data_IF_569166709178
#
_entry.id   IF_569166709178
#
_cell.length_a   1.000
_cell.length_b   1.000
_cell.length_c   1.000
_cell.angle_alpha   90.00
_cell.angle_beta   90.00
_cell.angle_gamma   90.00
#
_symmetry.space_group_name_H-M   'P 1'
#
loop_
_entity.id
_entity.type
_entity.pdbx_description
1 polymer ?
#
# COMPACT_ATOMS: atom_id res chain seq x y z
N UNK A 1 -18.54 38.30 17.47
CA UNK A 1 -18.02 37.25 18.57
C UNK A 1 -16.99 36.68 17.66
N UNK A 2 -16.06 36.41 18.35
CA UNK A 2 -14.02 36.08 18.85
C UNK A 2 -14.79 34.49 18.47
N UNK A 3 -14.43 34.14 17.04
CA UNK A 3 -14.71 32.43 17.27
C UNK A 3 -13.35 32.27 17.57
N UNK A 4 -13.51 31.35 19.34
CA UNK A 4 -12.32 30.43 19.70
C UNK A 4 -11.77 29.72 18.63
N UNK A 5 -10.40 29.77 18.24
CA UNK A 5 -9.97 28.94 17.17
C UNK A 5 -9.48 27.19 18.11
N UNK A 6 -9.98 26.45 17.43
CA UNK A 6 -10.06 25.10 18.02
C UNK A 6 -8.78 24.45 18.00
N UNK A 7 -8.15 24.28 19.50
CA UNK A 7 -6.60 23.95 19.89
C UNK A 7 -6.31 22.42 19.21
N UNK A 8 -7.19 22.06 18.81
CA UNK A 8 -7.22 19.97 18.16
C UNK A 8 -7.56 20.45 16.88
N UNK A 9 -7.09 19.88 15.66
CA UNK A 9 -7.23 19.19 14.43
C UNK A 9 -7.21 18.30 14.23
N UNK A 10 -8.49 17.81 13.14
CA UNK A 10 -7.74 15.70 12.52
C UNK A 10 -6.56 16.39 12.12
N UNK A 11 -5.69 14.52 12.48
CA UNK A 11 -4.24 14.70 12.10
C UNK A 11 -4.33 13.32 11.57
N UNK A 12 -4.06 12.96 10.33
CA UNK A 12 -3.92 11.62 9.40
C UNK A 12 -2.20 11.91 8.68
N UNK A 13 -1.93 10.93 9.29
CA UNK A 13 -0.33 10.27 8.74
C UNK A 13 -0.38 9.02 7.65
N UNK A 14 0.32 9.61 6.62
CA UNK A 14 0.56 8.11 5.84
C UNK A 14 1.54 7.77 5.13
N UNK A 15 2.26 6.87 5.19
CA UNK A 15 3.63 6.66 4.97
C UNK A 15 3.22 6.17 3.53
N UNK A 16 5.07 6.04 3.04
CA UNK A 16 5.05 5.53 1.67
C UNK A 16 4.08 4.16 1.11
N UNK A 17 3.62 4.52 -0.34
CA UNK A 17 2.85 3.08 -0.08
C UNK A 17 4.10 2.09 -0.88
N UNK A 18 3.77 0.45 -0.87
CA UNK A 18 4.59 -0.24 -1.31
C UNK A 18 4.67 -0.29 -3.27
N UNK A 19 3.60 0.32 -3.74
CA UNK A 19 3.96 0.72 -5.07
C UNK A 19 4.96 1.94 -5.16
N UNK A 20 4.74 2.71 -4.36
CA UNK A 20 6.58 3.76 -4.44
C UNK A 20 7.48 3.09 -4.05
N UNK A 21 7.64 2.55 -3.42
CA UNK A 21 8.78 1.02 -2.86
C UNK A 21 9.10 0.09 -4.39
N UNK A 22 8.31 -0.36 -4.76
CA UNK A 22 8.26 -1.54 -5.79
C UNK A 22 8.63 -0.70 -7.21
N UNK A 23 8.19 0.61 -7.75
CA UNK A 23 8.55 1.42 -8.91
C UNK A 23 9.51 2.00 -8.48
N UNK A 24 10.23 2.34 -7.41
CA UNK A 24 11.51 3.61 -7.09
C UNK A 24 11.35 4.64 -7.22
N UNK A 25 9.94 4.92 -6.58
CA UNK A 25 9.33 6.56 -6.99
C UNK A 25 10.34 6.78 -5.42
N UNK A 26 10.30 8.13 -4.94
CA UNK A 26 10.12 8.96 -3.89
C UNK A 26 9.45 8.39 -2.18
N UNK A 27 9.73 8.00 -1.79
CA UNK A 27 9.49 7.77 -0.37
C UNK A 27 8.86 8.96 0.54
N UNK A 28 7.59 9.26 0.26
CA UNK A 28 6.92 9.99 0.50
C UNK A 28 6.16 9.56 2.22
N UNK A 29 6.53 10.44 3.29
CA UNK A 29 5.70 10.64 4.23
C UNK A 29 4.53 11.64 4.64
N UNK A 30 3.32 11.79 4.32
CA UNK A 30 2.47 12.30 4.28
C UNK A 30 1.65 12.79 5.58
N UNK A 31 1.84 14.04 6.71
CA UNK A 31 1.01 14.43 7.28
C UNK A 31 -0.31 15.31 6.51
N UNK A 32 -1.35 14.82 6.81
CA UNK A 32 -2.37 15.62 6.57
C UNK A 32 -3.46 16.17 7.67
N UNK A 33 -3.37 17.55 8.10
CA UNK A 33 -3.88 18.87 8.69
C UNK A 33 -5.42 18.81 8.48
N UNK A 34 -6.47 18.95 9.04
CA UNK A 34 -7.56 19.08 8.88
C UNK A 34 -8.01 19.72 10.19
N UNK A 35 -8.78 20.86 9.79
CA UNK A 35 -9.25 21.99 10.82
C UNK A 35 -9.44 23.59 10.42
N UNK A 36 -9.23 24.06 11.62
CA UNK A 36 -9.50 25.84 11.28
C UNK A 36 -8.27 26.79 12.28
N UNK A 37 -8.16 27.87 11.18
CA UNK A 37 -6.87 28.15 11.25
C UNK A 37 -5.96 27.94 11.44
N UNK A 38 -5.61 26.43 10.46
CA UNK A 38 -4.05 25.67 10.70
C UNK A 38 -2.71 26.62 10.37
N UNK A 39 -2.61 28.04 10.64
CA UNK A 39 -1.88 28.62 10.58
C UNK A 39 -1.15 28.91 12.03
N UNK A 40 -2.12 28.76 13.43
CA UNK A 40 -1.59 28.69 14.11
C UNK A 40 -1.33 27.47 15.02
N UNK A 41 -0.88 26.18 13.96
CA UNK A 41 -0.33 24.90 14.06
C UNK A 41 1.07 25.00 13.50
N UNK A 42 1.91 24.10 14.51
CA UNK A 42 2.80 24.18 13.55
C UNK A 42 3.56 22.34 13.74
N UNK A 43 3.89 22.04 12.86
CA UNK A 43 4.51 20.31 12.48
C UNK A 43 5.25 20.19 12.83
N UNK A 44 5.78 18.96 13.42
CA UNK A 44 7.21 18.95 13.87
C UNK A 44 7.16 17.12 13.33
N UNK A 45 8.34 16.86 12.37
CA UNK A 45 8.57 15.29 11.94
C UNK A 45 9.42 14.81 13.21
N UNK A 46 9.71 13.40 13.29
CA UNK A 46 10.17 12.31 14.06
C UNK A 46 10.59 11.18 13.26
N UNK A 47 11.89 10.68 13.52
CA UNK A 47 11.84 9.19 13.14
C UNK A 47 12.57 8.83 14.21
N UNK A 48 12.17 7.44 14.72
CA UNK A 48 12.66 6.79 15.95
C UNK A 48 12.59 7.72 17.41
N UNK A 49 12.02 8.82 17.47
CA UNK A 49 11.86 10.04 18.41
C UNK A 49 12.81 11.03 18.02
N UNK A 50 13.81 11.15 17.10
CA UNK A 50 15.11 11.76 16.65
C UNK A 50 14.12 12.89 15.81
N UNK A 51 14.12 14.10 16.20
CA UNK A 51 13.66 15.48 15.23
C UNK A 51 13.88 15.36 13.94
N UNK A 52 13.67 15.39 12.85
CA UNK A 52 13.85 15.59 11.42
C UNK A 52 13.37 17.19 11.13
N UNK A 53 14.69 17.96 10.43
CA UNK A 53 14.50 19.16 9.67
C UNK A 53 15.06 19.19 8.53
N UNK A 54 15.21 17.74 7.60
CA UNK A 54 16.01 18.26 6.62
C UNK A 54 14.49 17.23 5.39
N UNK A 55 14.57 17.65 4.28
CA UNK A 55 13.53 16.81 3.38
C UNK A 55 11.91 17.47 3.65
N UNK A 56 11.66 18.23 4.60
CA UNK A 56 10.53 18.76 4.98
C UNK A 56 9.88 19.49 4.06
N UNK A 57 9.00 19.38 3.42
CA UNK A 57 8.18 20.48 2.31
C UNK A 57 6.46 20.79 3.01
N UNK A 58 6.41 21.77 3.92
CA UNK A 58 5.03 22.23 4.38
C UNK A 58 4.55 23.05 3.76
N UNK A 59 2.87 22.82 2.50
CA UNK A 59 2.19 23.41 1.73
C UNK A 59 1.24 24.42 3.10
N UNK A 60 0.97 25.53 2.16
CA UNK A 60 0.21 26.19 2.80
C UNK A 60 -1.40 25.40 3.21
N UNK A 61 -1.85 26.46 4.19
CA UNK A 61 -3.06 25.49 4.34
C UNK A 61 -4.40 25.95 2.73
N UNK A 62 -5.22 24.75 2.70
CA UNK A 62 -6.16 25.18 1.59
C UNK A 62 -7.35 25.73 2.53
N UNK A 63 -8.27 26.05 2.13
CA UNK A 63 -9.65 25.97 2.46
C UNK A 63 -10.73 25.19 1.76
N UNK A 64 -11.40 24.56 2.43
CA UNK A 64 -12.21 23.16 1.50
C UNK A 64 -13.75 24.12 1.81
N UNK A 65 -14.68 23.64 1.20
CA UNK A 65 -16.33 23.49 0.68
C UNK A 65 -16.66 23.70 1.90
N UNK A 66 -16.45 22.76 2.78
CA UNK A 66 -17.19 23.07 4.18
C UNK A 66 -17.27 23.89 5.39
N UNK A 67 -15.87 24.84 4.92
CA UNK A 67 -15.27 26.12 5.52
C UNK A 67 -14.19 25.32 6.45
N UNK A 68 -13.70 24.20 6.60
CA UNK A 68 -12.67 24.01 7.17
C UNK A 68 -11.26 23.86 6.37
N UNK A 69 -10.15 24.12 6.99
CA UNK A 69 -9.00 24.33 6.19
C UNK A 69 -8.34 23.02 5.98
N UNK A 70 -7.06 22.80 5.33
CA UNK A 70 -6.28 21.24 4.98
C UNK A 70 -4.94 21.64 4.85
N UNK A 71 -4.37 21.04 5.68
CA UNK A 71 -2.48 21.57 5.74
C UNK A 71 -2.03 20.37 5.49
N UNK A 72 -0.74 20.43 4.84
CA UNK A 72 -0.30 19.39 4.29
C UNK A 72 1.60 19.56 4.69
N UNK A 73 2.28 18.41 5.21
CA UNK A 73 3.06 18.12 4.63
C UNK A 73 3.86 17.35 4.75
N UNK A 74 4.77 16.95 3.86
CA UNK A 74 5.31 15.70 3.31
C UNK A 74 7.13 15.42 4.02
N UNK A 75 7.75 14.66 4.33
CA UNK A 75 8.90 14.40 4.50
C UNK A 75 9.18 13.28 4.02
N UNK A 76 10.29 13.06 2.47
CA UNK A 76 11.48 12.35 2.08
C UNK A 76 11.63 11.42 2.93
N UNK A 77 11.95 10.35 3.38
CA UNK A 77 12.37 8.91 3.49
C UNK A 77 13.72 8.58 2.70
N UNK A 78 14.43 8.19 3.26
CA UNK A 78 15.35 7.23 2.61
C UNK A 78 15.24 6.10 2.83
N UNK A 79 15.48 4.86 1.79
CA UNK A 79 14.93 3.63 2.08
C UNK A 79 15.68 2.49 2.88
N UNK A 80 17.02 3.31 3.51
CA UNK A 80 17.55 2.63 4.90
C UNK A 80 16.22 2.63 5.89
N UNK A 81 15.92 3.55 6.10
CA UNK A 81 14.62 4.47 7.49
C UNK A 81 13.75 4.27 7.15
N UNK A 82 13.04 3.58 5.46
CA UNK A 82 11.54 3.10 5.85
C UNK A 82 12.17 1.31 6.06
N UNK A 83 12.75 0.70 5.02
CA UNK A 83 13.13 -0.71 5.34
C UNK A 83 13.67 -0.99 6.65
N UNK A 84 14.18 -0.41 7.35
CA UNK A 84 14.32 -0.99 8.89
C UNK A 84 13.31 -1.03 10.06
N UNK A 85 11.91 -0.59 9.42
CA UNK A 85 10.59 -0.49 10.52
C UNK A 85 10.44 0.96 11.22
N UNK A 86 11.43 2.17 10.99
CA UNK A 86 11.83 3.03 11.63
C UNK A 86 10.08 3.76 11.98
N UNK A 87 10.26 4.37 13.39
CA UNK A 87 8.27 4.59 13.58
C UNK A 87 8.70 6.38 13.14
N UNK A 88 8.14 6.56 12.15
CA UNK A 88 7.60 8.07 11.94
C UNK A 88 6.69 8.04 12.38
N UNK A 89 6.83 9.94 13.08
CA UNK A 89 5.97 10.71 13.77
C UNK A 89 5.79 12.00 13.24
N UNK A 90 4.59 12.37 13.63
CA UNK A 90 3.81 14.16 12.76
C UNK A 90 3.62 14.21 14.12
N UNK A 91 3.93 15.37 14.83
CA UNK A 91 3.76 16.23 15.91
C UNK A 91 2.92 17.20 15.49
N UNK A 92 1.55 17.52 15.41
CA UNK A 92 1.08 18.84 15.13
C UNK A 92 0.75 19.59 16.52
N UNK A 93 1.29 21.00 16.55
CA UNK A 93 0.80 21.30 17.80
C UNK A 93 0.37 22.85 17.86
N UNK A 94 -1.10 23.13 18.57
CA UNK A 94 -1.15 24.69 18.26
C UNK A 94 -0.65 25.19 19.12
N UNK A 95 -0.50 26.87 19.05
CA UNK A 95 -0.02 27.63 20.00
C UNK A 95 0.06 27.84 21.10
N UNK A 96 -1.35 27.63 21.27
CA UNK A 96 -2.29 28.07 23.24
C UNK A 96 -2.05 26.46 23.77
N UNK A 97 -2.02 25.26 22.99
CA UNK A 97 -1.87 23.94 23.80
C UNK A 97 -0.07 23.54 23.97
N UNK A 98 -0.63 22.87 25.16
CA UNK A 98 0.49 22.51 26.14
C UNK A 98 1.03 20.90 25.45
N UNK A 99 0.03 20.18 25.24
CA UNK A 99 0.72 19.07 24.13
C UNK A 99 0.76 19.02 23.01
N UNK A 100 1.61 18.54 21.92
CA UNK A 100 0.85 18.47 20.48
C UNK A 100 -0.08 16.92 20.27
N UNK A 101 -0.62 16.93 19.13
CA UNK A 101 -1.59 16.15 18.67
C UNK A 101 -0.48 14.86 17.91
N UNK A 102 -0.06 13.48 18.55
CA UNK A 102 0.68 12.85 17.51
C UNK A 102 0.11 11.67 16.40
N UNK A 103 0.63 11.85 15.18
CA UNK A 103 0.18 10.86 14.48
C UNK A 103 1.32 9.87 14.16
N UNK A 104 1.11 8.48 13.94
CA UNK A 104 2.09 7.97 13.79
C UNK A 104 2.11 6.61 12.94
N UNK A 105 3.29 6.50 11.81
CA UNK A 105 2.91 5.12 10.50
C UNK A 105 4.36 4.69 10.75
N UNK A 106 4.48 3.17 10.73
CA UNK A 106 5.20 2.66 10.20
C UNK A 106 5.23 1.46 9.34
N UNK A 107 5.99 0.90 8.43
CA UNK A 107 6.02 0.28 7.88
C UNK A 107 5.62 -1.20 8.24
N UNK A 108 4.09 -1.43 7.69
CA UNK A 108 3.91 -2.76 8.21
C UNK A 108 4.37 -3.81 8.18
N UNK A 109 4.96 -4.83 9.01
CA UNK A 109 6.03 -5.58 9.41
C UNK A 109 6.60 -5.53 10.73
N UNK A 110 6.11 -5.15 11.55
CA UNK A 110 5.73 -4.97 13.28
C UNK A 110 4.42 -4.74 13.22
N UNK A 111 3.34 -5.72 13.65
CA UNK A 111 2.39 -5.45 13.71
C UNK A 111 3.06 -5.87 15.97
N UNK A 112 2.96 -5.03 16.62
CA UNK A 112 3.12 -4.78 18.10
C UNK A 112 1.93 -5.28 18.64
N UNK A 113 1.63 -6.92 18.94
CA UNK A 113 0.17 -6.90 19.39
C UNK A 113 0.18 -6.67 20.81
N UNK A 114 0.32 -5.20 21.28
CA UNK A 114 -0.34 -4.89 23.07
C UNK A 114 -1.08 -6.25 23.59
N UNK A 115 -0.69 -7.07 23.59
CA UNK A 115 -0.69 -8.18 24.90
C UNK A 115 -1.26 -6.86 26.24
N UNK A 116 -1.88 -6.43 26.68
CA UNK A 116 -2.24 -5.66 27.89
C UNK A 116 -1.90 -6.73 29.43
N UNK A 117 -1.17 -7.39 29.14
CA UNK A 117 -1.04 -8.00 30.62
C UNK A 117 1.26 -8.32 30.87
N UNK A 118 1.40 -6.78 31.70
CA UNK A 118 2.51 -6.86 32.63
C UNK A 118 3.95 -7.06 31.65
N UNK A 119 4.73 -5.77 31.71
CA UNK A 119 6.00 -5.78 31.69
C UNK A 119 6.84 -6.32 31.35
N UNK A 120 6.60 -7.11 30.53
CA UNK A 120 7.83 -7.53 29.17
C UNK A 120 7.17 -7.51 27.67
N UNK A 121 8.10 -6.59 26.96
CA UNK A 121 7.91 -6.08 25.87
C UNK A 121 8.29 -7.60 24.70
N UNK A 122 7.46 -8.58 24.88
CA UNK A 122 7.45 -9.52 24.53
C UNK A 122 7.76 -8.87 22.55
N UNK A 123 8.87 -9.20 21.88
CA UNK A 123 8.65 -8.53 19.99
C UNK A 123 8.48 -9.94 19.76
N UNK A 124 6.80 -10.03 19.94
CA UNK A 124 6.17 -10.99 18.50
C UNK A 124 5.94 -10.69 17.48
N UNK A 125 7.09 -11.02 16.67
CA UNK A 125 7.45 -10.24 15.50
C UNK A 125 6.19 -11.24 14.79
N UNK A 126 4.69 -10.88 14.16
CA UNK A 126 4.08 -11.32 12.83
C UNK A 126 4.81 -11.46 11.87
N UNK A 127 5.02 -12.46 11.52
CA UNK A 127 5.86 -12.67 9.96
C UNK A 127 5.72 -12.61 9.14
N UNK A 128 6.18 -11.75 8.26
CA UNK A 128 5.51 -11.40 7.11
C UNK A 128 5.14 -12.70 6.25
N UNK A 129 4.30 -13.05 5.86
CA UNK A 129 3.24 -14.06 5.06
C UNK A 129 3.31 -13.88 4.00
N UNK A 130 4.29 -14.59 2.74
CA UNK A 130 3.59 -14.17 1.20
C UNK A 130 2.38 -15.36 1.08
N UNK A 131 1.64 -14.57 -0.50
CA UNK A 131 0.54 -15.10 -0.67
C UNK A 131 0.92 -16.44 -1.27
N UNK A 132 0.25 -17.47 -1.28
CA UNK A 132 -0.09 -18.45 -2.47
C UNK A 132 -0.68 -17.35 -3.38
N UNK A 133 0.25 -18.06 -4.70
CA UNK A 133 -0.40 -17.07 -5.90
C UNK A 133 -0.87 -18.36 -6.99
N UNK A 134 -2.19 -18.09 -7.58
CA UNK A 134 -2.43 -19.11 -8.53
C UNK A 134 -3.03 -18.24 -9.67
N UNK A 135 -2.70 -18.26 -10.94
CA UNK A 135 -3.15 -17.96 -11.88
C UNK A 135 -3.89 -18.95 -12.89
N UNK A 136 -5.49 -18.72 -12.81
CA UNK A 136 -6.24 -19.65 -13.63
C UNK A 136 -7.01 -18.51 -15.00
N UNK A 137 -7.91 -19.63 -15.76
CA UNK A 137 -9.14 -18.58 -16.41
C UNK A 137 -10.12 -18.17 -15.63
N UNK A 138 -10.28 -17.03 -15.83
CA UNK A 138 -12.11 -16.74 -14.88
C UNK A 138 -13.17 -17.40 -15.73
N UNK A 139 -13.64 -18.00 -14.47
CA UNK A 139 -14.90 -18.98 -14.57
C UNK A 139 -15.60 -18.14 -15.19
N UNK A 140 -15.68 -16.52 -15.31
CA UNK A 140 -16.66 -15.60 -16.06
C UNK A 140 -16.35 -15.61 -17.80
N UNK A 141 -15.69 -16.20 -18.12
CA UNK A 141 -14.78 -16.09 -19.42
C UNK A 141 -15.19 -17.07 -20.05
N UNK A 142 -17.06 -18.17 -19.88
CA UNK A 142 -17.49 -19.41 -20.68
C UNK A 142 -17.77 -18.68 -21.62
N UNK A 143 -18.32 -17.54 -21.83
CA UNK A 143 -19.28 -16.88 -23.60
C UNK A 143 -18.40 -15.83 -24.03
N UNK A 144 -17.03 -15.65 -23.49
CA UNK A 144 -15.93 -14.48 -24.36
C UNK A 144 -15.66 -15.37 -25.58
N UNK A 145 -15.96 -14.63 -26.87
CA UNK A 145 -15.02 -15.55 -28.47
C UNK A 145 -13.71 -14.09 -28.70
N UNK A 146 -14.24 -13.03 -28.21
CA UNK A 146 -13.12 -11.95 -28.90
C UNK A 146 -11.75 -12.14 -27.64
N UNK A 147 -11.42 -13.19 -26.63
CA UNK A 147 -10.67 -13.50 -25.84
C UNK A 147 -10.38 -13.83 -24.54
N UNK A 148 -9.72 -14.08 -23.59
CA UNK A 148 -10.10 -14.84 -22.56
C UNK A 148 -9.42 -13.76 -20.76
N UNK A 149 -10.09 -13.85 -20.44
CA UNK A 149 -9.69 -13.49 -18.90
C UNK A 149 -9.26 -14.42 -17.78
N UNK A 150 -8.24 -13.68 -17.66
CA UNK A 150 -7.44 -14.58 -16.82
C UNK A 150 -7.52 -13.92 -15.10
N UNK A 151 -7.85 -14.52 -14.33
CA UNK A 151 -7.59 -14.24 -12.75
C UNK A 151 -6.10 -14.36 -12.05
N UNK A 152 -5.88 -13.73 -11.34
CA UNK A 152 -4.68 -14.00 -10.61
C UNK A 152 -5.31 -14.32 -9.02
N UNK A 153 -4.99 -15.35 -8.31
CA UNK A 153 -5.64 -15.19 -7.07
C UNK A 153 -4.78 -15.39 -6.05
N UNK A 154 -4.43 -14.51 -5.29
CA UNK A 154 -3.72 -14.33 -3.53
C UNK A 154 -4.13 -14.23 -2.84
N UNK A 155 -4.00 -15.45 -1.96
CA UNK A 155 -4.46 -16.03 -0.79
C UNK A 155 -3.37 -16.25 0.23
N UNK A 156 -3.72 -15.71 1.23
CA UNK A 156 -3.34 -16.08 2.78
C UNK A 156 -2.22 -14.85 2.70
N UNK A 157 -2.09 -14.09 2.56
CA UNK A 157 -0.88 -13.29 2.66
C UNK A 157 -0.88 -12.18 4.22
N UNK A 158 0.10 -12.11 4.69
CA UNK A 158 0.06 -10.80 5.75
C UNK A 158 1.49 -10.01 5.58
N UNK A 159 1.37 -8.45 5.80
CA UNK A 159 0.12 -8.13 5.67
C UNK A 159 -0.54 -7.25 5.19
N UNK A 160 -1.57 -6.77 4.70
CA UNK A 160 -2.60 -6.32 3.87
C UNK A 160 -1.65 -5.39 2.70
N UNK A 161 -0.80 -4.94 2.81
CA UNK A 161 -0.42 -3.72 2.10
C UNK A 161 0.15 -4.76 1.05
N UNK A 162 -0.06 -4.70 0.16
CA UNK A 162 0.45 -5.65 -1.15
C UNK A 162 0.54 -5.03 -2.78
N UNK A 163 1.56 -4.69 -3.40
CA UNK A 163 1.49 -4.48 -4.75
C UNK A 163 1.85 -5.66 -6.33
N UNK A 164 0.55 -5.77 -6.96
CA UNK A 164 0.56 -6.48 -7.81
C UNK A 164 0.33 -6.12 -8.89
N UNK A 165 1.26 -6.53 -9.82
CA UNK A 165 1.27 -6.00 -11.35
C UNK A 165 1.24 -7.79 -12.31
N UNK A 166 1.08 -7.39 -13.70
CA UNK A 166 1.21 -8.89 -14.77
C UNK A 166 2.28 -8.36 -15.33
N UNK A 167 2.56 -9.37 -15.51
CA UNK A 167 3.69 -9.28 -17.08
C UNK A 167 3.46 -10.48 -18.10
N UNK A 168 3.50 -10.24 -19.82
CA UNK A 168 3.16 -10.54 -20.60
C UNK A 168 4.78 -10.34 -21.31
N UNK A 169 4.93 -11.70 -21.77
CA UNK A 169 6.44 -12.01 -22.40
C UNK A 169 7.65 -11.40 -21.54
N UNK A 170 7.50 -11.76 -19.81
CA UNK A 170 8.58 -11.02 -19.06
C UNK A 170 8.33 -9.33 -19.36
N UNK A 171 7.41 -8.96 -19.79
CA UNK A 171 7.24 -7.34 -20.09
C UNK A 171 6.00 -7.09 -19.27
N UNK A 172 6.30 -5.60 -18.15
CA UNK A 172 5.27 -5.29 -17.35
C UNK A 172 4.21 -4.74 -18.46
N UNK A 173 2.64 -5.56 -17.79
CA UNK A 173 1.51 -4.92 -18.52
C UNK A 173 1.04 -3.32 -17.89
N UNK A 174 0.76 -2.21 -18.70
CA UNK A 174 0.25 -0.80 -18.21
C UNK A 174 -1.13 -1.30 -17.11
N UNK A 175 -0.91 -0.41 -16.38
CA UNK A 175 -1.95 -0.65 -14.91
C UNK A 175 -3.18 -0.25 -15.40
N UNK A 176 -3.80 0.25 -16.88
CA UNK A 176 -5.19 0.47 -17.09
C UNK A 176 -5.32 -0.64 -18.25
N UNK A 177 -4.73 -1.85 -17.76
CA UNK A 177 -4.84 -3.06 -19.18
C UNK A 177 -5.32 -4.70 -17.95
N UNK A 178 -5.58 -4.31 -16.55
CA UNK A 178 -5.70 -4.83 -15.50
C UNK A 178 -6.50 -4.49 -14.14
N UNK A 179 -6.85 -5.08 -13.59
CA UNK A 179 -7.99 -4.50 -12.28
C UNK A 179 -7.38 -5.50 -11.01
N UNK A 180 -6.86 -4.84 -10.23
CA UNK A 180 -6.73 -5.54 -8.50
C UNK A 180 -8.14 -5.32 -7.97
N UNK A 181 -8.35 -6.09 -7.26
CA UNK A 181 -9.71 -5.84 -6.36
C UNK A 181 -9.31 -5.30 -5.23
N UNK A 182 -10.08 -4.98 -4.19
CA UNK A 182 -10.05 -4.63 -2.61
C UNK A 182 -9.30 -5.60 -2.26
N UNK A 183 -8.12 -5.49 -1.35
CA UNK A 183 -8.10 -6.82 -0.34
C UNK A 183 -8.76 -7.14 0.78
N UNK A 184 -8.95 -8.56 1.05
CA UNK A 184 -9.95 -8.93 1.97
C UNK A 184 -9.37 -9.63 2.96
N UNK A 185 -10.25 -9.79 4.44
CA UNK A 185 -9.62 -10.52 5.17
C UNK A 185 -10.39 -12.15 5.15
N UNK A 186 -9.73 -12.99 5.24
CA UNK A 186 -9.73 -14.64 5.28
C UNK A 186 -11.37 -14.77 6.56
N UNK A 187 -12.26 -14.26 6.25
CA UNK A 187 -13.16 -14.27 7.60
C UNK A 187 -13.07 -14.43 8.91
N UNK A 188 -12.53 -13.33 9.34
CA UNK A 188 -11.78 -13.52 10.60
C UNK A 188 -10.29 -13.69 11.15
N UNK A 189 -9.93 -14.44 10.26
CA UNK A 189 -8.39 -14.48 10.26
C UNK A 189 -7.43 -13.59 9.86
N UNK A 190 -6.71 -13.40 10.93
CA UNK A 190 -5.20 -12.64 10.30
C UNK A 190 -4.57 -12.43 8.58
N UNK A 191 -4.89 -13.49 8.64
CA UNK A 191 -4.86 -13.15 6.93
C UNK A 191 -5.15 -12.92 5.87
N UNK A 192 -5.24 -12.34 4.60
CA UNK A 192 -5.33 -11.54 3.51
C UNK A 192 -5.45 -12.35 2.19
N UNK A 193 -6.34 -11.88 1.12
CA UNK A 193 -6.83 -12.04 0.14
C UNK A 193 -6.62 -11.53 -0.87
N UNK A 194 -6.59 -11.20 -2.64
CA UNK A 194 -6.87 -10.33 -3.40
C UNK A 194 -6.99 -11.48 -4.54
N UNK A 195 -8.00 -10.83 -5.52
CA UNK A 195 -8.03 -11.26 -7.23
C UNK A 195 -7.47 -10.19 -8.13
N UNK A 196 -6.63 -10.52 -8.75
CA UNK A 196 -6.18 -9.34 -9.87
C UNK A 196 -6.84 -10.53 -11.20
N UNK A 197 -7.07 -9.09 -11.96
CA UNK A 197 -7.79 -9.87 -13.56
C UNK A 197 -6.90 -8.60 -14.69
N UNK A 198 -6.91 -9.92 -16.22
CA UNK A 198 -6.22 -9.29 -16.99
C UNK A 198 -7.08 -9.76 -17.94
N UNK A 199 -7.87 -9.25 -19.13
CA UNK A 199 -8.17 -9.23 -20.42
C UNK A 199 -7.29 -9.20 -21.46
N UNK A 200 -7.27 -10.56 -21.98
CA UNK A 200 -6.27 -11.18 -23.42
C UNK A 200 -7.39 -11.37 -24.63
N UNK A 201 -6.79 -10.55 -25.33
CA UNK A 201 -7.66 -10.60 -26.93
C UNK A 201 -6.96 -11.24 -27.43
N UNK A 202 -8.02 -12.28 -28.38
CA UNK A 202 -7.54 -13.58 -29.12
C UNK A 202 -6.42 -13.04 -30.22
N UNK A 203 -6.49 -11.92 -30.84
CA UNK A 203 -5.30 -11.43 -31.73
C UNK A 203 -3.84 -11.40 -31.67
N UNK A 204 -4.18 -11.16 -29.77
CA UNK A 204 -3.00 -11.57 -29.34
C UNK A 204 -1.94 -12.60 -28.88
N UNK A 205 -3.27 -13.92 -28.89
CA UNK A 205 -2.94 -15.27 -28.54
C UNK A 205 -1.28 -15.79 -29.27
N UNK A 206 -1.50 -15.43 -30.48
CA UNK A 206 0.01 -16.19 -31.49
C UNK A 206 1.51 -15.83 -30.67
N UNK A 207 1.13 -15.01 -30.24
CA UNK A 207 2.42 -13.96 -29.99
C UNK A 207 2.72 -14.13 -28.49
N UNK A 208 1.99 -14.76 -27.58
CA UNK A 208 1.72 -14.98 -26.17
C UNK A 208 2.53 -16.33 -25.34
N UNK A 209 3.75 -16.32 -25.05
CA UNK A 209 4.89 -17.13 -24.36
C UNK A 209 4.36 -17.65 -23.24
N UNK A 210 4.29 -16.45 -22.36
CA UNK A 210 4.29 -16.47 -20.96
C UNK A 210 3.28 -15.40 -19.91
N UNK A 211 2.49 -15.25 -18.94
CA UNK A 211 2.29 -14.15 -18.43
C UNK A 211 2.11 -14.93 -16.50
N UNK A 212 2.46 -13.63 -16.30
CA UNK A 212 2.95 -13.73 -14.62
C UNK A 212 2.15 -12.74 -14.02
N UNK A 213 1.68 -13.24 -12.93
CA UNK A 213 1.29 -12.56 -12.00
C UNK A 213 2.05 -12.25 -10.61
N UNK A 214 2.71 -11.06 -10.51
CA UNK A 214 3.98 -10.89 -9.93
C UNK A 214 3.22 -9.63 -9.09
N UNK A 215 3.74 -10.10 -7.65
CA UNK A 215 3.16 -9.14 -6.10
C UNK A 215 4.46 -8.62 -5.59
N UNK A 216 4.62 -7.46 -4.45
CA UNK A 216 5.77 -6.93 -3.74
C UNK A 216 4.99 -7.26 -2.01
N UNK A 217 5.11 -7.27 -1.28
CA UNK A 217 4.91 -6.99 -0.13
C UNK A 217 5.98 -6.55 0.55
N UNK A 218 7.23 -5.48 -0.21
CA UNK A 218 8.08 -4.29 0.36
C UNK A 218 9.07 -5.00 1.02
N UNK A 219 9.56 -6.34 1.86
CA UNK A 219 10.37 -6.71 2.01
C UNK A 219 11.88 -7.05 1.67
N UNK A 220 12.24 -6.04 0.46
CA UNK A 220 13.03 -5.96 -0.72
C UNK A 220 11.96 -7.00 -1.52
N UNK A 221 12.59 -6.75 -3.04
CA UNK A 221 11.74 -7.58 -3.90
C UNK A 221 11.78 -9.18 -3.59
N UNK A 222 11.12 -9.59 -2.96
CA UNK A 222 10.77 -11.67 -3.01
C UNK A 222 10.58 -11.74 -4.69
N UNK A 223 11.51 -12.88 -5.07
CA UNK A 223 10.66 -12.96 -6.53
C UNK A 223 10.94 -14.72 -6.59
N UNK A 224 9.27 -14.99 -6.79
CA UNK A 224 9.05 -16.18 -7.19
C UNK A 224 8.86 -17.29 -5.84
N UNK A 225 8.42 -18.17 -5.93
CA UNK A 225 8.55 -19.86 -7.11
C UNK A 225 7.51 -18.97 -8.37
N UNK A 226 8.47 -20.12 -9.55
CA UNK A 226 8.29 -20.13 -10.42
C UNK A 226 7.14 -21.07 -10.87
N UNK A 227 5.55 -20.66 -10.67
CA UNK A 227 4.95 -22.02 -11.14
C UNK A 227 4.57 -20.92 -12.22
N UNK A 228 5.17 -21.97 -13.28
CA UNK A 228 4.96 -22.00 -14.63
C UNK A 228 3.33 -22.90 -14.79
N UNK A 229 2.61 -22.14 -14.75
CA UNK A 229 1.48 -22.44 -15.39
C UNK A 229 1.01 -22.42 -16.55
N UNK A 230 1.13 -23.66 -17.49
CA UNK A 230 1.11 -23.36 -18.93
C UNK A 230 0.03 -23.20 -19.70
N UNK A 231 0.13 -21.46 -20.46
CA UNK A 231 -1.22 -21.11 -21.24
C UNK A 231 -1.92 -22.34 -21.62
N UNK A 232 -3.14 -21.53 -22.09
CA UNK A 232 -4.33 -22.23 -22.74
C UNK A 232 -4.11 -22.49 -23.87
N UNK A 233 -2.68 -22.97 -24.58
CA UNK A 233 -2.70 -23.12 -25.95
C UNK A 233 -2.17 -24.70 -26.11
N UNK A 234 -1.98 -25.48 -25.29
CA UNK A 234 -1.49 -26.51 -25.63
C UNK A 234 -2.52 -28.02 -25.20
N UNK A 235 -3.56 -27.07 -25.17
CA UNK A 235 -5.08 -28.64 -24.97
C UNK A 235 -6.28 -28.12 -26.36
N UNK A 236 -5.74 -26.90 -26.84
CA UNK A 236 -7.02 -27.06 -27.93
C UNK A 236 -6.32 -27.37 -29.22
N UNK A 237 -5.44 -28.26 -29.79
CA UNK A 237 -5.16 -29.24 -30.84
C UNK A 237 -5.93 -30.71 -30.18
N UNK A 238 -7.01 -30.87 -30.27
CA UNK A 238 -7.26 -32.25 -30.21
C UNK A 238 -8.89 -32.18 -30.97
N UNK A 239 -9.79 -32.18 -31.98
CA UNK A 239 -10.63 -32.81 -32.35
C UNK A 239 -11.15 -32.24 -33.52
N UNK A 240 -10.33 -32.54 -35.05
CA UNK A 240 -10.62 -32.93 -35.99
C UNK A 240 -11.48 -34.44 -36.01
#
# INVERSE_FOLDING_TARGET
VLQSSPKKAAVFLVGPSIQDISEQRPLNATCLVTGYNLKAFSITWKIDGKKQTAKIKTENPITNPNGTETMRSILELTEYTWNKLKLVSCEVKHACAEKPQIAETERTGRVVLFTFFLLQRIENTLWDSPPTVEVRRSPRDYLRTDGAELECLLTGFFPSNIYVKWQVNNRDVPNDQYTNEPVTSDGGKTNFSMVSRIFIQRNKWPNLKSYKCVFNQGNGERKFPENDKVLPGESMILSS
#
